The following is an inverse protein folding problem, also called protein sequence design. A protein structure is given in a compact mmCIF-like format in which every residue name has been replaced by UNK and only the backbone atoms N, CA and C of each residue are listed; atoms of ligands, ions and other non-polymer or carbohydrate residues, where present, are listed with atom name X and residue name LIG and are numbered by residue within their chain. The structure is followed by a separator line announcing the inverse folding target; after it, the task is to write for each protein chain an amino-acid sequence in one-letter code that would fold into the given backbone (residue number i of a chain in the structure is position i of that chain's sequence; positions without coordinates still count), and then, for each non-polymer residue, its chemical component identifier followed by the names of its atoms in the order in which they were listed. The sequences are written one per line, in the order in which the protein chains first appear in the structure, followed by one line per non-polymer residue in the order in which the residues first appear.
data_IF_600767287602
#
_entry.id   IF_600767287602
#
_cell.length_a   1.000
_cell.length_b   1.000
_cell.length_c   1.000
_cell.angle_alpha   90.00
_cell.angle_beta   90.00
_cell.angle_gamma   90.00
#
_symmetry.space_group_name_H-M   'P 1'
#
loop_
_entity.id
_entity.type
_entity.pdbx_description
1 polymer ?
#
# COMPACT_ATOMS: atom_id res chain seq x y z
N UNK A 1 -22.64 -15.13 -36.57
CA UNK A 1 -21.91 -13.90 -36.39
C UNK A 1 -22.72 -13.07 -34.91
N UNK A 2 -22.25 -13.86 -33.85
CA UNK A 2 -22.16 -13.17 -32.44
C UNK A 2 -21.23 -12.26 -31.71
N UNK A 3 -21.12 -10.73 -31.36
CA UNK A 3 -20.23 -9.92 -30.76
C UNK A 3 -19.55 -10.82 -29.27
N UNK A 4 -18.38 -10.74 -29.49
CA UNK A 4 -17.47 -11.63 -28.33
C UNK A 4 -17.37 -10.45 -27.31
N UNK A 5 -17.75 -9.14 -26.89
CA UNK A 5 -17.56 -7.95 -26.31
C UNK A 5 -18.96 -7.47 -25.58
N UNK A 6 -18.63 -8.19 -24.70
CA UNK A 6 -20.01 -7.62 -23.74
C UNK A 6 -19.26 -7.31 -21.93
N UNK A 7 -19.25 -5.80 -21.39
CA UNK A 7 -19.05 -5.73 -20.18
C UNK A 7 -17.71 -4.69 -20.05
N UNK A 8 -17.72 -3.30 -20.89
CA UNK A 8 -16.83 -2.40 -20.36
C UNK A 8 -17.60 -1.13 -19.73
N UNK A 9 -17.61 -1.43 -18.54
CA UNK A 9 -17.79 -0.20 -17.82
C UNK A 9 -16.99 0.61 -17.13
N UNK A 10 -15.57 0.36 -16.66
CA UNK A 10 -14.75 1.60 -16.28
C UNK A 10 -13.43 1.16 -16.85
N UNK A 11 -13.03 2.24 -16.83
CA UNK A 11 -11.34 2.49 -17.18
C UNK A 11 -10.13 2.12 -16.66
N UNK A 12 -10.72 1.68 -15.39
CA UNK A 12 -9.89 1.38 -13.93
C UNK A 12 -9.78 -0.30 -13.81
N UNK A 13 -10.64 -1.47 -14.66
CA UNK A 13 -10.42 -2.69 -14.63
C UNK A 13 -9.20 -3.38 -15.25
N UNK A 14 -8.27 -3.73 -14.87
CA UNK A 14 -7.17 -4.40 -15.43
C UNK A 14 -8.06 -5.64 -16.43
N UNK A 15 -7.62 -6.01 -17.32
CA UNK A 15 -8.13 -6.90 -18.40
C UNK A 15 -7.14 -7.96 -17.81
N UNK A 16 -8.10 -8.52 -17.67
CA UNK A 16 -7.39 -10.32 -17.15
C UNK A 16 -7.30 -11.15 -18.56
N UNK A 17 -6.32 -11.34 -19.37
CA UNK A 17 -6.45 -12.19 -20.40
C UNK A 17 -6.66 -13.58 -20.07
N UNK A 18 -8.09 -13.79 -20.89
CA UNK A 18 -8.82 -14.89 -20.17
C UNK A 18 -8.64 -15.92 -21.51
N UNK A 19 -7.03 -16.06 -21.98
CA UNK A 19 -7.08 -16.73 -23.16
C UNK A 19 -5.99 -17.35 -23.28
N UNK A 20 -5.13 -18.69 -23.46
CA UNK A 20 -3.72 -18.72 -23.86
C UNK A 20 -3.04 -18.02 -25.14
N UNK A 21 -4.28 -17.50 -25.84
CA UNK A 21 -4.34 -16.92 -26.89
C UNK A 21 -3.44 -15.58 -27.38
N UNK A 22 -2.89 -14.97 -25.93
CA UNK A 22 -2.55 -13.63 -25.91
C UNK A 22 -1.13 -13.89 -26.48
N UNK A 23 0.00 -14.91 -25.83
CA UNK A 23 0.78 -15.19 -26.29
C UNK A 23 0.70 -15.36 -27.75
N UNK A 24 0.41 -16.05 -28.17
CA UNK A 24 0.06 -16.86 -29.48
C UNK A 24 0.00 -15.21 -30.42
N UNK A 25 -0.68 -14.14 -30.08
CA UNK A 25 -0.75 -12.86 -30.63
C UNK A 25 0.29 -11.70 -30.72
N UNK A 26 1.17 -12.26 -29.49
CA UNK A 26 2.71 -11.27 -29.53
C UNK A 26 3.32 -12.03 -30.30
N UNK A 27 3.45 -13.19 -31.13
CA UNK A 27 4.55 -14.24 -31.40
C UNK A 27 4.40 -14.14 -32.80
N UNK A 28 3.40 -13.68 -33.56
CA UNK A 28 2.71 -13.63 -34.55
C UNK A 28 2.97 -12.16 -35.53
N UNK A 29 3.80 -12.15 -36.35
CA UNK A 29 4.12 -10.38 -37.22
C UNK A 29 2.69 -10.23 -37.57
N UNK A 30 2.30 -11.39 -38.41
CA UNK A 30 1.20 -10.93 -39.28
C UNK A 30 -0.04 -10.26 -38.29
N UNK A 31 -0.35 -10.58 -37.14
CA UNK A 31 -1.25 -10.48 -36.38
C UNK A 31 -0.96 -9.05 -35.60
N UNK A 32 0.21 -8.68 -34.65
CA UNK A 32 0.83 -8.07 -33.67
C UNK A 32 1.36 -7.00 -34.07
N UNK A 33 1.66 -6.95 -35.72
CA UNK A 33 2.59 -5.89 -36.21
C UNK A 33 3.60 -5.14 -35.12
N UNK A 34 2.74 -3.83 -35.05
CA UNK A 34 4.06 -2.90 -34.03
C UNK A 34 4.13 -3.54 -32.69
N UNK A 35 3.50 -4.46 -32.36
CA UNK A 35 3.63 -5.25 -30.71
C UNK A 35 4.07 -6.71 -30.84
N UNK A 36 4.98 -6.97 -32.24
CA UNK A 36 5.59 -8.18 -32.27
C UNK A 36 6.93 -8.46 -31.19
N UNK A 37 6.82 -9.87 -30.41
CA UNK A 37 7.95 -9.70 -30.00
C UNK A 37 8.41 -11.19 -30.55
N UNK A 38 9.79 -10.51 -30.80
CA UNK A 38 11.21 -11.90 -31.30
C UNK A 38 11.31 -12.33 -30.24
N UNK A 39 11.71 -14.06 -30.31
CA UNK A 39 11.75 -14.71 -29.21
C UNK A 39 13.56 -14.94 -28.96
N UNK A 40 14.31 -14.69 -30.27
CA UNK A 40 15.65 -14.62 -30.53
C UNK A 40 16.28 -13.10 -29.87
N UNK A 41 15.92 -12.52 -30.35
CA UNK A 41 16.40 -11.44 -30.06
C UNK A 41 16.27 -10.73 -28.26
N UNK A 42 17.09 -11.39 -27.66
CA UNK A 42 16.82 -11.42 -26.10
C UNK A 42 18.00 -11.05 -25.62
N UNK A 43 18.76 -10.10 -26.37
CA UNK A 43 20.11 -9.41 -25.72
C UNK A 43 19.66 -7.39 -26.21
N UNK A 44 19.25 -7.28 -25.29
CA UNK A 44 19.81 -5.70 -24.93
C UNK A 44 19.90 -4.38 -26.43
N UNK A 45 18.05 -4.56 -26.26
CA UNK A 45 17.22 -2.91 -26.33
C UNK A 45 15.93 -3.61 -26.50
N UNK A 46 15.46 -2.78 -25.15
CA UNK A 46 13.67 -2.83 -24.78
C UNK A 46 13.90 -1.51 -25.41
N UNK A 47 12.36 -0.99 -26.35
CA UNK A 47 12.46 0.06 -26.67
C UNK A 47 10.91 0.72 -25.15
N UNK A 48 10.85 0.04 -24.89
CA UNK A 48 10.02 0.38 -23.66
C UNK A 48 10.86 0.38 -22.53
N UNK A 49 11.71 1.00 -22.07
CA UNK A 49 11.58 1.98 -20.88
C UNK A 49 10.04 2.53 -20.46
N UNK A 50 9.54 1.45 -20.36
CA UNK A 50 8.13 2.34 -19.56
C UNK A 50 9.09 2.89 -18.47
N UNK A 51 8.67 4.40 -18.55
CA UNK A 51 9.13 5.07 -17.40
C UNK A 51 7.85 4.70 -16.29
N UNK A 52 7.93 4.03 -15.18
CA UNK A 52 7.08 3.77 -14.30
C UNK A 52 6.95 5.19 -14.01
N UNK A 53 5.69 5.92 -13.64
CA UNK A 53 5.43 7.30 -13.40
C UNK A 53 6.13 7.09 -11.93
N UNK A 54 7.58 7.60 -12.38
CA UNK A 54 7.92 8.12 -10.69
C UNK A 54 7.25 8.38 -9.97
N UNK A 55 6.96 7.40 -8.74
CA UNK A 55 6.45 8.09 -8.09
C UNK A 55 6.64 9.46 -7.11
N UNK A 56 6.18 9.99 -6.96
CA UNK A 56 6.26 11.88 -6.82
C UNK A 56 7.17 11.76 -5.51
N UNK A 57 8.59 12.27 -5.02
CA UNK A 57 9.05 11.86 -3.74
C UNK A 57 9.07 13.33 -3.19
N UNK A 58 8.81 13.39 -1.60
CA UNK A 58 9.09 12.50 -1.04
C UNK A 58 7.80 11.76 -1.01
N UNK A 59 7.82 10.37 -0.19
CA UNK A 59 6.92 9.20 -0.29
C UNK A 59 7.26 8.35 0.66
N UNK A 60 6.30 7.64 1.47
CA UNK A 60 6.21 6.79 2.72
C UNK A 60 6.03 5.67 2.04
N UNK A 61 6.15 4.68 1.92
CA UNK A 61 6.03 3.06 1.97
C UNK A 61 5.72 2.47 2.73
N UNK A 62 4.18 1.71 2.84
CA UNK A 62 4.02 0.76 3.87
C UNK A 62 3.94 -0.22 3.49
N UNK A 63 4.66 -1.65 3.57
CA UNK A 63 4.62 -2.74 3.47
C UNK A 63 3.84 -3.79 4.35
N UNK A 64 3.09 -4.55 3.92
CA UNK A 64 2.46 -5.09 5.26
C UNK A 64 3.40 -6.28 5.93
N UNK A 65 3.19 -6.11 7.10
CA UNK A 65 3.77 -7.77 8.10
C UNK A 65 3.01 -8.95 7.88
N UNK A 66 1.60 -9.02 7.94
CA UNK A 66 1.09 -10.26 7.89
C UNK A 66 0.34 -10.26 7.02
N UNK A 67 0.32 -9.45 5.30
CA UNK A 67 -0.53 -9.96 4.46
C UNK A 67 -1.98 -9.26 4.41
N UNK A 68 -2.52 -8.06 5.74
CA UNK A 68 -3.74 -7.86 5.71
C UNK A 68 -4.16 -6.49 4.98
N UNK A 69 -2.98 -5.77 4.33
CA UNK A 69 -3.74 -4.96 3.40
C UNK A 69 -2.61 -5.16 1.72
N UNK A 70 -2.90 -4.48 1.34
CA UNK A 70 -1.88 -4.62 -0.06
C UNK A 70 -0.91 -3.32 0.12
N UNK A 71 0.48 -3.56 -0.25
CA UNK A 71 1.40 -2.74 -0.16
C UNK A 71 0.93 -1.20 -0.43
N UNK A 72 1.54 0.05 0.34
CA UNK A 72 1.11 1.59 -0.13
C UNK A 72 2.14 2.11 -0.23
N UNK A 73 2.02 3.19 -1.27
CA UNK A 73 3.13 4.26 -1.55
C UNK A 73 2.57 5.70 -1.72
N UNK A 74 2.52 5.96 -0.45
CA UNK A 74 1.65 7.24 -0.10
C UNK A 74 2.69 8.31 -0.06
N UNK A 75 2.04 9.08 -1.72
CA UNK A 75 3.04 10.40 -1.99
C UNK A 75 3.02 11.66 -0.87
N UNK A 76 3.94 12.23 -0.16
CA UNK A 76 4.08 13.15 0.50
C UNK A 76 4.60 14.88 0.11
N UNK A 77 4.58 14.98 -1.31
CA UNK A 77 4.77 16.15 -1.94
C UNK A 77 4.12 17.31 -1.78
N UNK A 78 4.55 18.55 -2.35
CA UNK A 78 3.54 19.07 -1.73
C UNK A 78 3.37 19.78 -0.91
N UNK A 79 3.84 19.82 1.28
CA UNK A 79 3.79 19.46 2.05
C UNK A 79 2.19 18.95 2.50
N UNK A 80 1.93 18.06 1.73
CA UNK A 80 0.33 17.53 1.88
C UNK A 80 0.44 17.01 2.93
N UNK A 81 -0.94 16.64 4.11
CA UNK A 81 -0.95 15.74 5.33
C UNK A 81 -1.48 15.15 4.80
N UNK A 82 -1.39 13.57 4.82
CA UNK A 82 -2.35 12.60 4.35
C UNK A 82 -2.50 11.98 5.72
N UNK A 83 -4.20 11.75 5.72
CA UNK A 83 -4.98 10.93 6.70
C UNK A 83 -4.27 9.85 6.71
N UNK A 84 -4.46 9.08 7.96
CA UNK A 84 -4.25 7.77 7.72
C UNK A 84 -5.72 6.95 8.54
N UNK A 85 -6.04 6.55 8.10
CA UNK A 85 -7.24 5.44 8.54
C UNK A 85 -8.64 4.43 7.89
N UNK A 86 -9.46 4.18 8.39
CA UNK A 86 -10.35 3.28 8.26
C UNK A 86 -11.19 3.92 7.18
N UNK A 87 -11.45 3.07 6.35
CA UNK A 87 -12.63 3.20 5.20
C UNK A 87 -13.79 3.62 6.11
N UNK A 88 -14.91 4.20 6.01
CA UNK A 88 -16.05 4.82 5.84
C UNK A 88 -16.87 4.44 4.98
N UNK A 89 -16.30 5.89 3.83
CA UNK A 89 -17.14 5.66 2.42
C UNK A 89 -16.48 5.08 1.59
N UNK A 90 -17.19 5.47 0.28
CA UNK A 90 -16.93 5.24 -1.28
C UNK A 90 -15.41 5.72 -1.18
N UNK A 91 -15.40 7.49 -1.10
CA UNK A 91 -14.22 8.44 -0.80
C UNK A 91 -13.10 7.71 0.30
N UNK A 92 -13.39 7.26 1.10
CA UNK A 92 -12.12 6.42 1.41
C UNK A 92 -12.17 5.20 1.29
N UNK A 93 -12.21 4.81 -0.10
CA UNK A 93 -12.16 3.43 -0.15
C UNK A 93 -9.81 3.28 0.04
N UNK A 94 -9.82 1.75 0.46
CA UNK A 94 -8.32 1.67 0.71
C UNK A 94 -7.78 1.46 -0.39
N UNK A 95 -6.83 2.50 -1.25
CA UNK A 95 -6.00 2.25 -2.07
C UNK A 95 -4.20 2.32 -1.68
N UNK A 96 -3.43 1.54 -2.82
CA UNK A 96 -2.01 1.50 -3.04
C UNK A 96 -1.84 2.91 -2.58
N UNK A 97 -2.47 4.42 -3.00
CA UNK A 97 -1.73 5.62 -3.37
C UNK A 97 -2.33 6.34 -1.73
N UNK A 98 -2.70 5.71 -1.08
CA UNK A 98 -3.57 6.64 -0.01
C UNK A 98 -3.36 5.60 1.40
N UNK A 99 -4.11 6.58 2.36
CA UNK A 99 -3.67 6.19 3.63
C UNK A 99 -4.62 5.31 4.10
N UNK A 100 -5.58 5.08 3.60
CA UNK A 100 -6.82 4.49 4.33
C UNK A 100 -7.20 3.06 4.37
N UNK A 101 -7.47 2.44 5.06
CA UNK A 101 -7.34 0.62 5.27
C UNK A 101 -8.77 0.29 5.24
N UNK A 102 -8.91 -0.90 5.21
CA UNK A 102 -10.42 -1.89 5.61
C UNK A 102 -10.22 -2.94 7.07
N UNK A 103 -9.77 -2.04 7.74
CA UNK A 103 -8.95 -2.77 9.26
C UNK A 103 -10.35 -2.17 10.21
N UNK A 104 -11.03 -3.19 10.95
CA UNK A 104 -12.31 -2.52 12.24
C UNK A 104 -11.34 -1.69 13.33
N UNK A 105 -9.99 -2.44 13.78
CA UNK A 105 -9.27 -2.05 14.43
C UNK A 105 -8.58 -0.81 14.11
N UNK A 106 -8.62 0.17 13.35
CA UNK A 106 -8.15 1.11 13.32
C UNK A 106 -9.33 1.98 12.88
N UNK A 107 -9.13 3.51 13.78
CA UNK A 107 -10.04 4.63 14.01
C UNK A 107 -10.58 5.38 12.40
N UNK A 108 -11.62 5.84 12.00
CA UNK A 108 -11.43 6.66 11.18
C UNK A 108 -10.43 7.85 10.22
N UNK A 109 -9.95 8.59 11.84
CA UNK A 109 -9.04 9.27 11.89
C UNK A 109 -7.87 8.81 12.30
N UNK A 110 -7.46 8.07 12.38
CA UNK A 110 -5.99 7.45 13.09
C UNK A 110 -5.14 8.11 13.44
N UNK A 111 -4.13 8.61 12.33
CA UNK A 111 -3.44 9.60 12.54
C UNK A 111 -3.08 10.28 11.19
N UNK A 112 -2.03 10.95 11.41
CA UNK A 112 -1.75 11.88 9.64
C UNK A 112 -0.05 11.55 9.69
N UNK A 113 0.19 11.68 8.51
CA UNK A 113 1.92 11.48 7.83
C UNK A 113 1.75 12.76 6.91
N UNK A 114 2.60 13.23 7.22
CA UNK A 114 3.32 14.50 6.32
C UNK A 114 5.22 14.46 6.52
N UNK A 115 5.47 15.13 5.62
CA UNK A 115 6.55 15.70 5.10
C UNK A 115 7.11 16.90 5.53
N UNK A 116 8.35 17.65 6.61
CA UNK A 116 8.73 18.71 6.71
C UNK A 116 10.22 18.38 6.91
N UNK A 117 10.92 19.22 5.84
CA UNK A 117 12.15 19.13 6.13
C UNK A 117 12.95 17.97 5.89
N UNK A 118 12.92 17.61 4.79
CA UNK A 118 13.61 16.67 4.48
C UNK A 118 13.29 15.09 5.71
N UNK A 119 11.79 15.26 5.98
CA UNK A 119 11.74 14.04 6.76
C UNK A 119 10.31 13.63 7.03
N UNK A 120 9.92 12.89 7.39
CA UNK A 120 8.87 12.43 7.47
C UNK A 120 8.30 12.13 8.57
N UNK A 121 7.31 12.99 9.86
CA UNK A 121 6.31 12.70 10.86
C UNK A 121 5.09 11.87 10.51
N UNK A 122 4.73 11.39 11.77
CA UNK A 122 3.35 10.59 11.80
C UNK A 122 2.97 11.17 13.47
N UNK A 123 1.66 11.46 13.69
CA UNK A 123 1.04 12.05 14.52
C UNK A 123 -0.37 11.10 14.75
N UNK A 124 -0.46 11.05 16.13
CA UNK A 124 -1.68 10.31 16.42
C UNK A 124 -2.55 11.42 16.68
N UNK A 125 -3.89 10.97 16.17
CA UNK A 125 -4.88 12.15 16.07
C UNK A 125 -6.37 11.30 17.29
N UNK A 126 -5.78 11.03 18.47
CA UNK A 126 -6.78 10.73 19.72
C UNK A 126 -7.69 9.08 19.11
N UNK A 127 -6.34 8.32 18.64
CA UNK A 127 -6.79 6.98 18.28
C UNK A 127 -7.38 6.26 19.63
N UNK A 128 -8.33 5.03 19.38
CA UNK A 128 -9.07 4.61 20.16
C UNK A 128 -8.28 3.44 21.13
N UNK A 129 -6.88 3.07 20.21
CA UNK A 129 -6.37 1.77 20.36
C UNK A 129 -4.98 2.24 20.38
N UNK A 130 -4.39 3.61 20.16
CA UNK A 130 -2.92 4.17 20.06
C UNK A 130 -2.39 3.79 18.74
N UNK A 131 -1.29 4.57 18.99
CA UNK A 131 -0.22 4.80 17.30
C UNK A 131 1.14 3.67 18.75
N UNK A 132 1.65 3.05 17.54
CA UNK A 132 2.93 2.12 18.46
C UNK A 132 4.11 2.38 16.69
N UNK A 133 5.43 2.79 17.25
CA UNK A 133 6.29 2.56 16.26
C UNK A 133 7.63 1.78 17.02
N UNK A 134 8.16 0.74 16.90
CA UNK A 134 8.99 -0.04 16.93
C UNK A 134 8.60 -0.82 18.69
N UNK A 135 7.31 -0.87 19.05
CA UNK A 135 6.80 -1.27 19.99
C UNK A 135 6.96 -0.07 21.09
N UNK A 136 6.95 1.20 20.88
CA UNK A 136 6.84 2.27 21.66
C UNK A 136 5.13 3.02 21.34
N UNK A 137 4.38 3.17 22.45
CA UNK A 137 3.58 3.97 22.14
C UNK A 137 3.72 5.50 21.92
N UNK A 138 2.86 6.06 20.87
CA UNK A 138 3.34 7.27 21.02
C UNK A 138 2.22 8.80 22.07
N UNK A 139 1.22 7.89 22.57
CA UNK A 139 0.44 8.56 22.77
C UNK A 139 -0.69 7.39 23.71
N UNK A 140 -1.23 8.01 25.03
CA UNK A 140 -1.80 7.26 25.50
C UNK A 140 -3.37 7.30 25.16
N UNK A 141 -4.28 6.04 25.03
CA UNK A 141 -4.92 5.43 24.53
C UNK A 141 -6.78 7.18 24.27
N UNK A 142 -6.48 7.69 23.44
CA UNK A 142 -7.59 8.44 23.40
C UNK A 142 -6.94 10.37 22.89
N UNK A 143 -5.80 10.09 23.24
CA UNK A 143 -4.98 11.83 23.33
C UNK A 143 -3.71 11.24 22.07
N UNK A 144 -3.44 12.78 21.56
CA UNK A 144 -2.69 13.21 20.45
C UNK A 144 -1.89 13.11 21.20
N UNK A 145 -0.78 12.65 20.03
CA UNK A 145 0.46 12.08 20.24
C UNK A 145 1.40 13.92 19.91
N UNK A 146 2.24 14.05 20.29
CA UNK A 146 3.38 14.69 19.56
C UNK A 146 3.39 14.50 18.21
N UNK A 147 4.07 15.08 17.35
CA UNK A 147 4.70 14.88 15.64
C UNK A 147 6.38 13.91 16.13
N UNK A 148 6.24 12.49 15.73
CA UNK A 148 6.82 11.63 15.74
C UNK A 148 7.81 11.47 14.12
N UNK A 149 8.84 11.59 14.02
CA UNK A 149 10.04 11.36 13.06
C UNK A 149 10.29 10.14 12.39
N UNK A 150 9.46 9.61 11.44
CA UNK A 150 9.81 8.01 11.00
C UNK A 150 10.92 7.88 10.30
N UNK A 151 11.64 7.18 10.44
CA UNK A 151 12.77 6.47 9.48
C UNK A 151 12.44 4.70 8.73
N UNK A 152 13.40 4.78 7.99
CA UNK A 152 12.83 3.75 7.30
C UNK A 152 13.66 2.52 7.77
N UNK A 153 13.04 1.62 7.71
CA UNK A 153 12.69 0.28 8.76
C UNK A 153 11.95 0.53 9.76
N UNK A 154 11.26 1.19 10.04
CA UNK A 154 10.79 1.42 11.57
C UNK A 154 9.60 0.72 10.96
N UNK A 155 9.00 -0.10 12.24
CA UNK A 155 7.88 -0.84 12.47
C UNK A 155 6.75 -0.05 12.84
N UNK A 156 5.73 0.16 11.99
CA UNK A 156 4.54 0.98 12.45
C UNK A 156 3.66 0.00 12.51
N UNK A 157 3.56 -0.83 14.12
CA UNK A 157 2.72 -1.85 14.44
C UNK A 157 1.01 -1.07 15.09
N UNK A 158 0.14 -1.24 14.11
CA UNK A 158 -1.16 -1.04 15.25
C UNK A 158 -1.76 -2.03 16.03
N UNK A 159 -1.94 -2.04 17.23
CA UNK A 159 -2.61 -2.50 18.22
C UNK A 159 -3.32 -1.89 19.30
N UNK A 160 -4.67 -2.56 19.52
CA UNK A 160 -5.26 -3.58 20.44
C UNK A 160 -6.77 -3.52 20.27
N UNK A 161 -7.16 -4.50 19.72
CA UNK A 161 -8.83 -4.63 20.03
C UNK A 161 -8.98 -4.85 21.33
N UNK A 162 -10.02 -3.37 21.94
CA UNK A 162 -10.88 -3.79 23.10
C UNK A 162 -11.79 -4.09 23.40
N UNK A 163 -11.39 -5.36 22.78
CA UNK A 163 -12.69 -6.69 23.20
C UNK A 163 -12.16 -7.71 24.04
N UNK A 164 -10.82 -7.84 23.93
CA UNK A 164 -10.34 -9.22 24.66
C UNK A 164 -8.74 -9.48 24.84
N UNK A 165 -7.96 -8.50 25.50
CA UNK A 165 -6.75 -8.58 26.22
C UNK A 165 -5.62 -10.23 26.16
N UNK A 166 -6.93 -11.09 26.08
CA UNK A 166 -5.98 -12.76 26.25
C UNK A 166 -6.47 -13.06 24.40
N UNK A 167 -5.13 -13.57 24.01
CA UNK A 167 -5.59 -14.49 22.67
C UNK A 167 -6.51 -15.72 23.41
N UNK A 168 -8.02 -15.25 22.71
CA UNK A 168 -8.95 -15.56 22.73
C UNK A 168 -8.88 -16.91 22.26
N UNK A 169 -8.50 -17.90 22.94
CA UNK A 169 -8.90 -19.77 23.03
C UNK A 169 -10.02 -19.98 22.65
N UNK A 170 -10.81 -19.66 21.59
CA UNK A 170 -12.05 -19.85 21.57
C UNK A 170 -12.04 -21.65 22.36
N UNK A 171 -13.48 -21.74 22.48
CA UNK A 171 -13.57 -23.21 23.53
C UNK A 171 -13.19 -24.62 22.41
N UNK A 172 -12.24 -24.28 21.24
CA UNK A 172 -11.57 -25.01 20.21
C UNK A 172 -10.31 -25.21 20.12
N UNK A 173 -9.65 -24.43 20.99
CA UNK A 173 -8.27 -24.37 20.86
C UNK A 173 -7.30 -23.51 19.87
N UNK A 174 -8.44 -22.60 19.12
CA UNK A 174 -8.45 -21.98 18.14
C UNK A 174 -8.13 -20.69 18.57
N UNK A 175 -6.79 -19.81 17.94
CA UNK A 175 -6.51 -18.36 18.33
C UNK A 175 -6.89 -17.58 17.34
N UNK A 176 -8.35 -16.85 18.08
CA UNK A 176 -8.88 -16.04 16.73
C UNK A 176 -8.11 -14.56 16.92
N UNK A 177 -7.41 -14.73 15.71
CA UNK A 177 -6.27 -13.72 15.12
C UNK A 177 -7.10 -12.92 14.83
N UNK A 178 -7.22 -11.79 15.41
CA UNK A 178 -8.03 -10.54 14.98
C UNK A 178 -6.72 -9.49 14.23
N UNK A 179 -6.97 -9.35 13.22
CA UNK A 179 -6.02 -8.99 12.13
C UNK A 179 -5.22 -7.56 12.23
N UNK A 180 -3.93 -7.69 12.76
CA UNK A 180 -3.62 -6.42 13.41
C UNK A 180 -2.83 -5.90 12.12
N UNK A 181 -3.12 -4.49 11.99
CA UNK A 181 -2.62 -3.99 10.37
C UNK A 181 -0.89 -3.41 11.25
N UNK A 182 0.02 -4.42 10.63
CA UNK A 182 1.33 -4.01 11.05
C UNK A 182 1.64 -3.49 9.63
N UNK A 183 2.60 -2.71 10.04
CA UNK A 183 3.48 -2.21 8.66
C UNK A 183 5.21 -1.65 8.80
N UNK A 184 5.78 -2.45 7.73
CA UNK A 184 7.09 -2.28 7.82
C UNK A 184 7.47 -0.59 6.99
N UNK A 185 7.73 0.49 7.73
CA UNK A 185 7.90 1.71 6.92
C UNK A 185 9.21 1.81 6.14
N UNK A 186 9.02 2.50 4.89
CA UNK A 186 9.98 3.05 3.77
C UNK A 186 10.15 4.49 3.76
N UNK A 187 11.03 4.99 4.09
CA UNK A 187 10.70 6.76 3.65
C UNK A 187 11.42 6.86 2.45
N UNK A 188 11.17 7.57 1.55
CA UNK A 188 11.42 7.42 0.45
C UNK A 188 11.68 8.96 0.11
N UNK A 189 12.69 9.13 0.01
CA UNK A 189 13.06 10.64 -0.29
C UNK A 189 13.75 11.04 -2.16
N UNK A 190 14.60 9.86 -2.62
CA UNK A 190 14.77 9.66 -3.82
C UNK A 190 15.08 8.40 -4.47
N UNK A 191 15.43 8.46 -5.96
CA UNK A 191 15.25 7.05 -6.63
C UNK A 191 16.47 6.27 -5.79
N UNK A 192 17.20 5.89 -5.09
CA UNK A 192 18.36 5.00 -4.51
C UNK A 192 17.46 4.55 -3.23
N UNK A 193 16.35 5.19 -2.42
CA UNK A 193 15.28 4.81 -1.32
C UNK A 193 14.50 4.11 -1.82
N UNK A 194 13.69 4.26 -3.15
CA UNK A 194 12.97 3.20 -4.06
C UNK A 194 13.61 1.89 -4.40
N UNK A 195 14.91 2.20 -4.97
CA UNK A 195 15.32 0.42 -5.54
C UNK A 195 15.64 -0.08 -3.62
N UNK A 196 16.18 0.52 -2.42
CA UNK A 196 16.48 -0.24 -1.80
C UNK A 196 15.14 -0.86 -1.12
N UNK A 197 13.86 0.08 -1.16
CA UNK A 197 12.60 -0.46 -0.85
C UNK A 197 12.14 -1.84 -1.73
N UNK A 198 12.46 -1.64 -2.84
CA UNK A 198 12.12 -2.90 -3.85
C UNK A 198 12.99 -4.26 -3.79
N UNK A 199 14.02 -3.59 -2.81
CA UNK A 199 15.02 -5.42 -2.67
C UNK A 199 14.61 -5.94 -1.34
N UNK A 200 14.04 -5.15 -0.58
CA UNK A 200 13.97 -5.41 1.10
C UNK A 200 12.39 -6.05 1.09
#
# INVERSE_FOLDING_TARGET
MGSLIVGIHDRFTPIRPLHYSFRDFLIDPGRSGQFFVDRDDADDRSPFSASQPQAPFPALYLYPINDFFIPKHIALFNNQRVKIGRQTNAKTAPGERNGYFNAKTLSRQHAEVWEYGGKIFIKDLKSSNGTFINGEQLSQDGFQSEPFELKSDDIVVRIWDLGFGIDLIGEDNKTINHHKVAARVVCVFNEQDVQAAARA
#
